data_IF_185945485095
#
_entry.id   IF_185945485095
#
_cell.length_a   1.000
_cell.length_b   1.000
_cell.length_c   1.000
_cell.angle_alpha   90.00
_cell.angle_beta   90.00
_cell.angle_gamma   90.00
#
_symmetry.space_group_name_H-M   'P 1'
#
loop_
_entity.id
_entity.type
_entity.pdbx_description
1 polymer ?
#
# COMPACT_ATOMS: atom_id res chain seq x y z
N UNK A 1 -16.92 -7.52 -8.00
CA UNK A 1 -16.69 -6.01 -7.56
C UNK A 1 -15.50 -5.68 -6.84
N UNK A 2 -14.99 -4.50 -7.78
CA UNK A 2 -13.88 -4.02 -7.11
C UNK A 2 -13.83 -3.33 -6.09
N UNK A 3 -12.95 -3.58 -5.07
CA UNK A 3 -13.19 -2.78 -3.84
C UNK A 3 -12.05 -2.54 -2.95
N UNK A 4 -12.03 -0.61 -2.87
CA UNK A 4 -10.86 0.40 -2.52
C UNK A 4 -10.51 0.10 -1.21
N UNK A 5 -9.13 -0.34 -0.81
CA UNK A 5 -9.04 -0.59 0.82
C UNK A 5 -7.74 1.19 1.00
N UNK A 6 -7.57 1.70 1.89
CA UNK A 6 -6.77 2.83 2.29
C UNK A 6 -6.04 2.44 3.78
N UNK A 7 -5.02 3.13 3.57
CA UNK A 7 -3.97 2.71 4.69
C UNK A 7 -3.53 4.10 4.46
N UNK A 8 -2.78 4.15 6.71
CA UNK A 8 -2.09 5.29 6.44
C UNK A 8 -0.77 4.45 6.56
N UNK A 9 0.02 5.47 5.86
CA UNK A 9 1.97 4.69 6.01
C UNK A 9 2.51 5.99 6.17
N UNK A 10 3.93 5.58 6.14
CA UNK A 10 5.44 6.37 6.42
C UNK A 10 5.80 6.24 5.26
N UNK A 11 5.37 5.99 3.90
CA UNK A 11 5.87 6.16 2.49
C UNK A 11 5.70 7.33 2.45
N UNK A 12 6.97 8.46 1.91
CA UNK A 12 6.82 9.62 1.89
C UNK A 12 7.54 10.27 1.07
N UNK A 13 8.38 9.51 0.18
CA UNK A 13 8.69 9.43 -1.00
C UNK A 13 9.03 8.89 -2.30
N UNK A 14 9.75 9.58 -3.44
CA UNK A 14 9.76 8.78 -4.34
C UNK A 14 10.10 7.44 -4.12
N UNK A 15 11.48 7.46 -3.98
CA UNK A 15 12.42 6.36 -3.43
C UNK A 15 11.75 5.23 -2.46
N UNK A 16 10.81 5.60 -1.65
CA UNK A 16 10.10 4.76 -0.61
C UNK A 16 9.08 3.72 -1.56
N UNK A 17 8.41 5.06 -2.66
CA UNK A 17 7.23 3.81 -3.56
C UNK A 17 7.85 2.96 -4.09
N UNK A 18 9.15 3.21 -4.92
CA UNK A 18 10.01 2.19 -5.33
C UNK A 18 10.28 1.29 -4.93
N UNK A 19 10.99 1.47 -3.66
CA UNK A 19 11.04 0.10 -2.61
C UNK A 19 9.63 -0.47 -2.26
N UNK A 20 8.60 -0.39 -2.06
CA UNK A 20 7.50 -1.03 -1.88
C UNK A 20 6.73 -1.58 -2.94
N UNK A 21 7.43 -0.96 -4.23
CA UNK A 21 6.39 -1.77 -5.97
C UNK A 21 6.77 -2.86 -5.76
N UNK A 22 7.87 -3.24 -5.79
CA UNK A 22 7.69 -5.13 -6.03
C UNK A 22 6.94 -6.09 -4.90
N UNK A 23 6.81 -5.59 -3.99
CA UNK A 23 6.08 -6.24 -2.90
C UNK A 23 4.34 -6.04 -3.30
N UNK A 24 3.99 -4.98 -3.33
CA UNK A 24 2.73 -4.64 -3.91
C UNK A 24 2.48 -5.57 -4.59
N UNK A 25 3.29 -4.98 -6.02
CA UNK A 25 3.11 -5.64 -7.60
C UNK A 25 2.77 -7.35 -7.60
N UNK A 26 3.13 -7.86 -6.10
CA UNK A 26 3.32 -9.11 -5.93
C UNK A 26 1.91 -9.87 -5.75
N UNK A 27 0.97 -9.22 -4.73
CA UNK A 27 0.58 -9.35 -4.28
C UNK A 27 -0.75 -10.03 -4.92
N UNK A 28 -0.78 -11.43 -4.68
CA UNK A 28 -2.55 -11.66 -5.70
C UNK A 28 -3.45 -10.65 -5.13
N UNK A 29 -4.24 -10.59 -6.40
CA UNK A 29 -5.78 -9.42 -6.14
C UNK A 29 -5.34 -8.26 -6.49
N UNK A 30 -4.19 -7.90 -5.85
CA UNK A 30 -4.12 -6.34 -6.21
C UNK A 30 -3.92 -5.73 -7.54
N UNK A 31 -5.24 -5.04 -7.95
CA UNK A 31 -5.07 -5.12 -9.71
C UNK A 31 -4.41 -3.60 -10.17
N UNK A 32 -4.31 -2.22 -8.78
CA UNK A 32 -3.75 -1.10 -8.84
C UNK A 32 -3.84 -0.40 -7.38
N UNK A 33 -2.90 0.25 -7.48
CA UNK A 33 -2.40 0.87 -6.00
C UNK A 33 -1.82 2.20 -6.17
N UNK A 34 -1.57 3.41 -5.28
CA UNK A 34 -1.31 4.20 -5.36
C UNK A 34 -0.89 4.70 -3.80
N UNK A 35 0.25 5.54 -3.77
CA UNK A 35 0.24 6.42 -2.75
C UNK A 35 0.42 7.79 -2.41
N UNK A 36 -0.55 8.33 -1.86
CA UNK A 36 -0.47 10.13 -1.86
C UNK A 36 0.43 10.51 -0.83
N UNK A 37 1.74 10.85 -1.13
CA UNK A 37 2.81 11.45 -0.31
C UNK A 37 2.73 12.63 -0.23
N UNK A 38 1.39 13.25 -0.55
CA UNK A 38 1.63 14.98 -0.04
C UNK A 38 0.81 14.72 0.98
N UNK A 39 -0.25 13.76 0.97
CA UNK A 39 -0.88 13.77 2.64
C UNK A 39 -0.05 13.43 3.67
N UNK A 40 -0.39 14.13 5.15
CA UNK A 40 0.43 13.81 5.80
C UNK A 40 0.20 12.55 6.28
N UNK A 41 -0.96 11.63 6.20
CA UNK A 41 -0.97 10.50 6.48
C UNK A 41 -0.21 9.09 5.19
N UNK A 42 0.19 9.94 4.42
CA UNK A 42 1.02 9.23 3.46
C UNK A 42 -0.22 7.92 2.85
N UNK A 43 -0.89 8.37 2.27
CA UNK A 43 -1.95 6.93 2.25
C UNK A 43 -2.19 6.31 0.97
N UNK A 44 -1.83 4.85 0.93
CA UNK A 44 -2.19 4.06 0.40
C UNK A 44 -3.51 3.66 -0.25
N UNK A 45 -4.11 3.84 -1.70
CA UNK A 45 -4.73 3.18 -1.87
C UNK A 45 -4.91 1.82 -2.75
N UNK A 46 -5.35 0.53 -2.23
CA UNK A 46 -5.38 -0.46 -3.16
C UNK A 46 -6.61 -0.88 -3.60
N UNK A 47 -6.57 -1.10 -5.06
CA UNK A 47 -8.35 -1.64 -5.70
C UNK A 47 -7.75 -3.03 -6.04
N UNK A 48 -8.95 -3.71 -5.69
CA UNK A 48 -8.73 -5.32 -5.70
C UNK A 48 -9.33 -6.12 -4.85
N UNK A 49 -8.95 -7.48 -5.29
CA UNK A 49 -9.97 -8.46 -3.97
C UNK A 49 -8.50 -8.84 -2.94
N UNK A 50 -7.05 -8.34 -2.89
CA UNK A 50 -6.36 -8.73 -1.92
C UNK A 50 -6.91 -8.28 -0.30
N UNK A 51 -6.41 -8.78 0.55
CA UNK A 51 -6.97 -9.00 1.66
C UNK A 51 -6.79 -7.78 2.51
N UNK A 52 -6.91 -6.73 3.48
CA UNK A 52 -5.98 -5.97 4.44
C UNK A 52 -4.73 -6.60 4.53
N UNK A 53 -4.71 -7.98 5.46
CA UNK A 53 -4.15 -8.22 6.04
C UNK A 53 -2.74 -8.83 4.87
N UNK A 54 -3.22 -9.10 3.99
CA UNK A 54 -2.01 -9.24 3.01
C UNK A 54 -1.54 -8.12 2.76
N UNK A 55 -1.57 -6.98 2.42
CA UNK A 55 -1.16 -5.57 1.67
C UNK A 55 -0.46 -5.17 3.18
N UNK A 56 -1.29 -5.45 4.39
CA UNK A 56 0.12 -4.35 5.49
C UNK A 56 1.06 -5.86 5.82
N UNK A 57 0.86 -6.81 5.49
CA UNK A 57 2.06 -7.72 5.79
C UNK A 57 3.22 -7.28 4.65
N UNK A 58 2.89 -6.70 3.54
CA UNK A 58 3.88 -6.97 3.13
C UNK A 58 4.14 -5.56 2.59
N UNK A 59 3.76 -4.68 2.99
CA UNK A 59 4.10 -3.37 3.00
C UNK A 59 5.01 -3.61 4.34
N UNK A 60 5.26 -3.95 5.35
CA UNK A 60 5.86 -4.13 6.74
C UNK A 60 7.03 -5.19 6.29
N UNK A 61 7.00 -6.25 5.39
CA UNK A 61 8.17 -6.50 4.93
C UNK A 61 9.31 -5.83 4.26
N UNK A 62 8.76 -4.97 3.38
CA UNK A 62 9.19 -4.21 2.76
C UNK A 62 9.78 -2.95 3.34
N UNK A 63 9.44 -2.59 5.40
CA UNK A 63 10.13 -2.42 6.15
C UNK A 63 9.63 -0.75 6.33
N UNK A 64 8.32 -0.79 6.15
CA UNK A 64 7.36 0.37 6.10
C UNK A 64 6.29 0.25 7.35
N UNK A 65 6.25 1.28 7.89
CA UNK A 65 4.82 1.44 8.90
C UNK A 65 3.41 1.31 8.01
N UNK A 66 2.26 0.66 8.48
CA UNK A 66 1.13 0.60 7.83
C UNK A 66 0.09 0.15 8.49
N UNK A 67 -0.92 1.13 8.29
CA UNK A 67 -2.24 1.23 9.14
C UNK A 67 -3.50 1.12 8.48
N UNK A 68 -4.74 0.41 9.01
CA UNK A 68 -6.22 0.36 8.22
C UNK A 68 -6.02 1.74 8.71
N UNK A 69 -7.13 2.45 7.67
CA UNK A 69 -7.46 4.00 8.07
C UNK A 69 -8.69 3.93 7.82
#
# INVERSE_FOLDING_TARGET
>A
MTSIKNFTTNINCGSCVRSVTPFLDDVEGVTIWRVDVEDERKVLSVEGTASADAIIKMVEDAGFDISPL
#
